data_IF_952251254459
#
_entry.id   IF_952251254459
#
_cell.length_a   1.000
_cell.length_b   1.000
_cell.length_c   1.000
_cell.angle_alpha   90.00
_cell.angle_beta   90.00
_cell.angle_gamma   90.00
#
_symmetry.space_group_name_H-M   'P 1'
#
loop_
_entity.id
_entity.type
_entity.pdbx_description
1 polymer ?
#
# COMPACT_ATOMS: atom_id res chain seq x y z
N UNK A 1 27.45 39.63 -10.45
CA UNK A 1 27.39 38.70 -11.23
C UNK A 1 26.77 37.73 -9.47
N UNK A 2 25.37 37.46 -9.69
CA UNK A 2 24.89 36.73 -8.63
C UNK A 2 25.00 35.20 -8.59
N UNK A 3 26.28 34.36 -8.26
CA UNK A 3 25.56 33.09 -8.33
C UNK A 3 24.54 32.45 -7.74
N UNK A 4 23.65 31.91 -8.54
CA UNK A 4 22.66 30.93 -7.77
C UNK A 4 23.08 29.86 -7.21
N UNK A 5 22.86 29.90 -5.74
CA UNK A 5 23.28 28.66 -4.71
C UNK A 5 21.84 27.80 -5.42
N UNK A 6 22.29 26.67 -6.61
CA UNK A 6 21.14 25.29 -6.17
C UNK A 6 21.52 24.65 -4.88
N UNK A 7 20.39 25.01 -4.37
CA UNK A 7 20.27 24.18 -3.03
C UNK A 7 20.50 23.02 -2.93
N UNK A 8 21.60 21.74 -2.94
CA UNK A 8 21.95 20.58 -2.90
C UNK A 8 20.98 20.06 -1.96
N UNK A 9 19.93 19.50 -2.45
CA UNK A 9 19.10 18.66 -1.43
C UNK A 9 19.45 17.75 -0.90
N UNK A 10 19.83 18.11 0.36
CA UNK A 10 20.66 16.42 1.13
C UNK A 10 19.80 15.37 1.17
N UNK A 11 20.50 14.53 0.54
CA UNK A 11 19.56 13.16 0.78
C UNK A 11 18.63 12.95 2.40
N UNK A 12 19.16 13.64 3.74
CA UNK A 12 18.65 13.82 4.43
C UNK A 12 17.48 14.32 4.87
N UNK A 13 17.37 15.85 4.30
CA UNK A 13 16.03 16.24 3.68
C UNK A 13 14.80 15.44 3.32
N UNK A 14 15.05 14.83 2.28
CA UNK A 14 14.23 13.56 1.45
C UNK A 14 13.51 12.52 2.22
N UNK A 15 14.30 12.09 3.26
CA UNK A 15 14.10 10.85 4.12
C UNK A 15 13.28 11.55 5.61
N UNK A 16 13.80 12.64 6.03
CA UNK A 16 12.81 13.24 7.11
C UNK A 16 11.10 13.97 6.45
N UNK A 17 11.60 14.31 5.22
CA UNK A 17 10.12 14.41 4.71
C UNK A 17 9.11 13.35 4.38
N UNK A 18 9.44 12.44 3.94
CA UNK A 18 9.20 11.21 3.95
C UNK A 18 8.25 10.46 4.69
N UNK A 19 9.22 10.61 6.06
CA UNK A 19 9.18 10.17 7.56
C UNK A 19 7.90 10.87 7.50
N UNK A 20 7.83 12.05 7.68
CA UNK A 20 7.05 13.01 8.24
C UNK A 20 5.46 12.76 7.18
N UNK A 21 5.35 12.86 6.02
CA UNK A 21 4.07 12.43 5.20
C UNK A 21 3.91 11.11 5.65
N UNK A 22 4.43 9.94 6.04
CA UNK A 22 3.98 8.62 6.35
C UNK A 22 3.31 9.20 8.07
N UNK A 23 3.83 9.58 8.44
CA UNK A 23 3.12 10.25 10.31
C UNK A 23 2.06 10.95 9.85
N UNK A 24 2.17 11.88 8.98
CA UNK A 24 0.75 12.85 8.44
C UNK A 24 -0.65 12.25 7.84
N UNK A 25 0.23 11.15 7.15
CA UNK A 25 -1.07 9.75 6.59
C UNK A 25 -1.57 9.42 8.18
N UNK A 26 -0.43 8.87 8.83
CA UNK A 26 -0.73 8.13 10.08
C UNK A 26 -2.07 8.89 11.26
N UNK A 27 -1.97 10.13 11.43
CA UNK A 27 -2.64 10.60 11.64
C UNK A 27 -4.32 11.22 10.85
N UNK A 28 -4.39 11.33 9.78
CA UNK A 28 -5.50 11.54 8.91
C UNK A 28 -6.32 10.04 9.26
N UNK A 29 -5.38 8.75 9.32
CA UNK A 29 -6.32 7.44 10.05
C UNK A 29 -6.94 7.56 11.08
N UNK A 30 -5.49 7.95 12.09
CA UNK A 30 -5.77 7.95 13.54
C UNK A 30 -7.64 8.72 14.29
N UNK A 31 -7.60 10.18 13.44
CA UNK A 31 -8.57 11.21 13.83
C UNK A 31 -9.85 10.41 13.30
N UNK A 32 -10.35 9.96 12.18
CA UNK A 32 -11.34 9.10 12.06
C UNK A 32 -11.20 7.59 12.82
N UNK A 33 -10.21 7.40 13.26
CA UNK A 33 -10.39 5.93 14.43
C UNK A 33 -10.58 6.57 15.71
N UNK A 34 -10.30 7.75 16.07
CA UNK A 34 -10.86 7.94 17.53
C UNK A 34 -11.62 7.14 17.85
N UNK A 35 -12.93 6.56 16.99
CA UNK A 35 -14.00 6.05 17.48
C UNK A 35 -13.78 4.36 17.20
N UNK A 36 -12.58 4.23 16.72
CA UNK A 36 -12.34 2.67 16.58
C UNK A 36 -10.89 2.11 16.42
N UNK A 37 -10.26 1.13 17.53
CA UNK A 37 -8.54 1.16 17.79
C UNK A 37 -7.91 0.87 16.35
N UNK A 38 -7.10 1.69 16.41
CA UNK A 38 -5.94 1.46 14.77
C UNK A 38 -4.87 1.33 15.43
N UNK A 39 -3.43 0.33 14.66
CA UNK A 39 -2.53 0.02 15.45
C UNK A 39 -2.09 0.35 13.13
N UNK A 40 -0.66 1.22 13.69
CA UNK A 40 0.51 1.72 12.67
C UNK A 40 1.47 1.05 12.99
N UNK A 41 2.44 0.58 12.21
CA UNK A 41 4.01 -0.13 11.98
C UNK A 41 4.20 0.17 10.64
N UNK A 42 5.54 1.36 10.86
CA UNK A 42 5.93 1.94 10.17
C UNK A 42 6.83 0.62 9.53
N UNK A 43 7.64 0.41 8.28
CA UNK A 43 8.86 -0.20 7.53
C UNK A 43 8.66 -1.71 8.43
N UNK A 44 7.69 -2.38 7.99
CA UNK A 44 7.46 -4.00 8.12
C UNK A 44 7.81 -4.73 7.18
N UNK A 45 9.30 -5.26 7.67
CA UNK A 45 9.74 -5.79 6.45
C UNK A 45 9.12 -7.24 6.38
N UNK A 46 9.06 -7.53 4.69
CA UNK A 46 8.56 -9.03 4.18
C UNK A 46 9.11 -9.53 3.32
N UNK A 47 9.75 -10.69 3.54
CA UNK A 47 10.85 -11.34 2.74
C UNK A 47 10.33 -11.82 1.48
N UNK A 48 10.98 -12.15 0.37
CA UNK A 48 10.36 -12.73 -0.94
C UNK A 48 11.37 -13.75 -1.85
N UNK A 49 12.42 -14.01 -0.50
CA UNK A 49 13.49 -14.89 -1.20
C UNK A 49 14.87 -14.27 -1.99
N UNK A 50 15.54 -14.70 -1.91
CA UNK A 50 17.11 -14.47 -2.29
C UNK A 50 17.61 -12.63 -2.01
N UNK A 51 17.45 -12.72 -0.40
CA UNK A 51 17.98 -11.45 0.10
C UNK A 51 16.94 -9.94 -0.61
N UNK A 52 16.29 -10.37 -1.54
CA UNK A 52 15.30 -9.37 -1.66
C UNK A 52 14.16 -9.31 -0.24
N UNK A 53 13.40 -8.07 -0.10
CA UNK A 53 11.91 -7.84 0.87
C UNK A 53 11.55 -6.87 0.17
N UNK A 54 10.23 -7.18 0.48
CA UNK A 54 8.68 -5.92 0.42
C UNK A 54 8.76 -5.14 1.67
N UNK A 55 9.05 -3.84 1.77
CA UNK A 55 8.89 -2.85 3.09
C UNK A 55 8.12 -2.12 2.54
N UNK A 56 6.97 -2.07 3.17
CA UNK A 56 6.11 -0.98 2.57
C UNK A 56 6.02 0.47 3.92
N UNK A 57 5.99 1.24 3.22
CA UNK A 57 6.23 2.86 4.07
C UNK A 57 5.04 2.57 5.31
N UNK A 58 4.20 2.03 5.43
CA UNK A 58 3.60 1.76 6.72
C UNK A 58 2.94 0.62 6.39
N UNK A 59 2.41 -0.58 7.91
CA UNK A 59 1.22 -1.35 7.83
C UNK A 59 0.47 -0.83 8.91
N UNK A 60 -0.75 -0.97 8.45
CA UNK A 60 -2.18 -0.10 8.94
C UNK A 60 -3.50 -1.19 9.76
N UNK A 61 -3.89 -1.31 10.52
CA UNK A 61 -4.66 -2.16 11.42
C UNK A 61 -5.65 -1.28 11.60
N UNK A 62 -7.20 -1.92 10.61
CA UNK A 62 -8.44 -0.51 10.92
C UNK A 62 -9.59 -1.35 11.31
N UNK A 63 -9.93 -1.74 12.52
CA UNK A 63 -11.36 -2.35 13.12
C UNK A 63 -12.93 -1.68 12.22
N UNK A 64 -12.95 -2.16 10.79
CA UNK A 64 -14.72 -1.96 11.16
C UNK A 64 -16.04 -2.55 11.70
N UNK A 65 -16.56 -1.36 12.44
CA UNK A 65 -17.46 -1.37 12.95
C UNK A 65 -17.81 -0.59 14.22
N UNK A 66 -19.03 -0.68 14.13
CA UNK A 66 -19.79 0.25 15.40
C UNK A 66 -19.35 -0.02 16.50
N UNK A 67 -19.27 0.39 17.58
CA UNK A 67 -18.87 0.29 19.30
C UNK A 67 -19.42 -1.12 19.64
N UNK A 68 -20.79 -1.30 19.37
CA UNK A 68 -21.67 -2.33 19.48
C UNK A 68 -21.62 -3.34 18.91
N UNK A 69 -21.17 -3.49 17.83
CA UNK A 69 -20.87 -4.76 17.44
C UNK A 69 -19.42 -5.56 17.38
N UNK A 70 -19.95 -6.90 18.11
CA UNK A 70 -18.77 -7.65 18.32
C UNK A 70 -18.14 -8.33 17.16
N UNK A 71 -18.37 -8.03 16.28
CA UNK A 71 -18.23 -8.59 14.53
C UNK A 71 -17.57 -7.67 14.08
N UNK A 72 -16.49 -6.57 14.65
CA UNK A 72 -15.95 -5.82 13.53
C UNK A 72 -14.90 -6.46 12.60
N UNK A 73 -14.70 -6.12 11.83
CA UNK A 73 -13.85 -6.71 10.38
C UNK A 73 -12.85 -6.39 10.72
N UNK A 74 -11.61 -6.56 11.03
CA UNK A 74 -10.18 -6.35 10.63
C UNK A 74 -9.97 -6.10 9.53
N UNK A 75 -9.90 -4.72 8.71
CA UNK A 75 -8.98 -4.85 7.52
C UNK A 75 -7.48 -4.00 7.90
N UNK A 76 -6.29 -4.53 6.65
CA UNK A 76 -5.31 -4.00 6.99
C UNK A 76 -5.34 -3.36 5.47
N UNK A 77 -3.72 -3.23 5.39
CA UNK A 77 -3.22 -1.85 4.41
C UNK A 77 -1.81 -2.00 4.63
N UNK A 78 -1.19 -2.71 3.11
CA UNK A 78 0.29 -2.14 3.16
C UNK A 78 0.23 -0.50 2.70
N UNK A 79 0.73 0.57 3.19
CA UNK A 79 0.46 1.97 2.54
C UNK A 79 1.78 2.36 2.12
N UNK A 80 1.95 2.82 0.74
CA UNK A 80 3.15 3.49 0.65
C UNK A 80 2.81 4.96 0.36
N UNK A 81 3.59 6.10 0.86
CA UNK A 81 3.27 7.45 0.65
C UNK A 81 4.35 7.56 -0.87
N UNK A 82 4.03 8.61 -1.98
CA UNK A 82 4.52 9.15 -2.76
C UNK A 82 4.06 10.85 -2.91
N UNK A 83 5.80 11.23 -2.40
CA UNK A 83 6.02 12.41 -2.09
C UNK A 83 6.39 13.15 -3.69
N UNK A 84 6.45 12.51 -4.88
CA UNK A 84 6.77 12.77 -5.94
C UNK A 84 8.40 13.25 -5.94
N UNK A 85 9.14 12.83 -5.64
CA UNK A 85 10.73 13.41 -5.43
C UNK A 85 11.00 12.66 -6.57
N UNK A 86 10.06 11.39 -6.90
CA UNK A 86 10.84 10.71 -8.36
C UNK A 86 9.57 10.00 -9.63
N UNK A 87 9.89 9.55 -10.61
CA UNK A 87 9.67 9.62 -11.82
C UNK A 87 8.36 8.57 -11.38
N UNK A 88 6.71 8.45 -12.13
CA UNK A 88 5.36 8.00 -11.13
C UNK A 88 5.71 6.16 -11.82
N UNK A 89 6.53 6.07 -12.62
CA UNK A 89 6.94 4.65 -12.86
C UNK A 89 7.71 4.02 -11.75
N UNK A 90 8.57 4.42 -10.85
CA UNK A 90 9.10 4.17 -9.60
C UNK A 90 8.02 3.98 -8.66
N UNK A 91 7.07 4.37 -8.67
CA UNK A 91 6.26 4.19 -7.67
C UNK A 91 4.72 3.04 -8.54
N UNK A 92 5.15 2.68 -9.60
CA UNK A 92 4.13 2.18 -9.92
C UNK A 92 5.23 0.41 -10.29
N UNK A 93 6.37 0.79 -10.07
CA UNK A 93 7.39 -0.51 -9.93
C UNK A 93 7.26 -1.48 -8.53
N UNK A 94 6.38 -0.47 -7.35
CA UNK A 94 5.66 -1.59 -6.20
C UNK A 94 4.96 -2.47 -6.34
N UNK A 95 4.07 -2.03 -7.41
CA UNK A 95 2.97 -3.20 -7.66
C UNK A 95 3.64 -4.73 -7.85
N UNK A 96 4.35 -4.79 -9.19
CA UNK A 96 5.04 -6.13 -9.24
C UNK A 96 5.94 -7.06 -8.07
N UNK A 97 6.51 -5.72 -7.31
CA UNK A 97 6.81 -6.45 -5.87
C UNK A 97 5.75 -6.76 -5.17
N UNK A 98 4.77 -6.35 -5.04
CA UNK A 98 4.30 -6.62 -4.16
C UNK A 98 2.97 -8.13 -4.55
N UNK A 99 2.84 -8.03 -6.17
CA UNK A 99 2.20 -9.32 -6.73
C UNK A 99 3.75 -10.56 -6.63
N UNK A 100 4.56 -10.43 -6.06
CA UNK A 100 5.55 -11.34 -5.79
C UNK A 100 5.61 -11.65 -4.54
N UNK A 101 4.97 -10.83 -3.31
CA UNK A 101 5.17 -11.19 -2.19
C UNK A 101 3.78 -11.72 -1.90
N UNK A 102 2.86 -11.70 -3.01
CA UNK A 102 1.09 -12.53 -2.67
C UNK A 102 1.29 -13.79 -3.26
N UNK A 103 2.34 -14.40 -3.97
CA UNK A 103 2.57 -15.44 -4.56
C UNK A 103 4.25 -16.36 -4.27
N UNK A 104 4.67 -15.31 -2.75
CA UNK A 104 5.87 -15.91 -2.62
C UNK A 104 5.80 -17.38 -1.65
N UNK A 105 6.08 -18.60 -1.90
CA UNK A 105 6.21 -19.55 -1.28
C UNK A 105 7.73 -19.65 -0.84
N UNK A 106 7.75 -20.08 0.65
CA UNK A 106 9.54 -19.93 0.97
C UNK A 106 9.93 -21.30 0.20
N UNK A 107 11.19 -21.63 -0.13
CA UNK A 107 12.09 -22.86 -0.36
C UNK A 107 12.83 -23.53 0.97
N UNK A 108 12.42 -23.88 1.84
CA UNK A 108 12.91 -24.58 2.83
C UNK A 108 14.52 -25.60 2.41
N UNK A 109 15.53 -24.30 3.04
CA UNK A 109 16.36 -25.75 1.91
C UNK A 109 16.56 -26.66 2.65
N UNK A 110 16.74 -28.01 1.87
CA UNK A 110 17.02 -29.28 2.57
C UNK A 110 15.78 -30.05 3.09
N UNK A 111 14.36 -29.52 2.13
CA UNK A 111 13.49 -30.52 2.07
C UNK A 111 13.82 -30.88 0.58
N UNK A 112 14.02 -32.29 0.85
CA UNK A 112 13.84 -33.17 -0.46
C UNK A 112 12.58 -32.68 -1.68
N UNK A 113 12.23 -32.44 -2.51
CA UNK A 113 11.48 -32.22 -3.68
C UNK A 113 9.71 -32.80 -2.90
N UNK A 114 8.71 -32.03 -2.97
CA UNK A 114 7.58 -32.06 -2.85
C UNK A 114 7.29 -33.74 -3.00
N UNK A 115 7.28 -34.97 -2.28
CA UNK A 115 6.56 -35.74 -2.38
C UNK A 115 5.36 -35.93 -3.23
N UNK A 116 4.21 -36.43 -4.10
CA UNK A 116 3.42 -36.66 -4.76
C UNK A 116 2.22 -36.82 -3.40
N UNK A 117 1.76 -36.05 -3.49
CA UNK A 117 0.79 -35.93 -1.85
C UNK A 117 1.06 -34.66 -0.72
N UNK A 118 2.49 -34.01 -0.61
CA UNK A 118 2.38 -33.18 0.11
C UNK A 118 1.77 -31.61 -0.26
N UNK A 119 0.78 -31.38 0.67
CA UNK A 119 0.13 -30.17 0.51
C UNK A 119 1.60 -28.99 0.61
N UNK A 120 1.76 -27.94 -0.84
CA UNK A 120 2.55 -27.18 -1.19
C UNK A 120 2.47 -26.21 0.46
N UNK A 121 3.91 -25.74 0.80
CA UNK A 121 3.50 -24.96 1.98
C UNK A 121 2.73 -23.58 1.70
N UNK A 122 2.06 -23.01 2.60
CA UNK A 122 1.18 -21.59 2.15
C UNK A 122 2.50 -20.75 2.03
N UNK A 123 2.19 -19.64 1.19
CA UNK A 123 2.32 -18.47 0.96
C UNK A 123 2.92 -17.81 2.13
N UNK A 124 4.29 -17.09 2.06
CA UNK A 124 4.72 -16.77 3.54
C UNK A 124 4.43 -15.48 4.39
N UNK A 125 3.31 -14.82 3.47
CA UNK A 125 1.95 -13.87 4.06
C UNK A 125 1.37 -14.20 5.06
N UNK A 126 0.84 -15.34 4.86
CA UNK A 126 -0.60 -16.61 5.16
C UNK A 126 -0.11 -16.89 6.79
N UNK A 127 1.38 -16.44 7.07
CA UNK A 127 2.00 -16.89 8.80
C UNK A 127 1.34 -15.86 9.12
N UNK A 128 1.41 -14.20 8.89
CA UNK A 128 1.19 -13.59 9.59
C UNK A 128 -0.23 -12.66 9.46
N UNK A 129 -1.00 -12.99 8.30
CA UNK A 129 -2.24 -12.03 8.10
C UNK A 129 -3.14 -13.13 7.58
N UNK A 130 -4.50 -13.34 8.01
CA UNK A 130 -5.86 -14.40 7.56
C UNK A 130 -5.66 -13.74 6.30
N UNK A 131 -6.00 -12.66 5.92
CA UNK A 131 -5.92 -12.06 4.38
C UNK A 131 -5.15 -11.06 4.23
N UNK A 132 -4.60 -11.23 2.71
CA UNK A 132 -3.86 -10.40 2.58
C UNK A 132 -3.99 -8.86 2.30
N UNK A 133 -2.87 -8.15 2.78
CA UNK A 133 -3.44 -6.49 3.00
C UNK A 133 -3.64 -5.81 1.61
N UNK A 134 -4.45 -5.21 2.03
CA UNK A 134 -4.94 -4.20 0.66
C UNK A 134 -3.41 -3.08 0.37
N UNK A 135 -3.03 -2.99 -0.61
CA UNK A 135 -2.26 -1.78 -1.32
C UNK A 135 -2.96 -0.36 -1.37
N UNK A 136 -2.45 0.54 -0.32
CA UNK A 136 -2.77 2.06 -0.45
C UNK A 136 -1.87 2.86 -0.68
N UNK A 137 -2.08 3.57 -1.97
CA UNK A 137 -1.07 4.26 -2.63
C UNK A 137 -1.23 5.43 -1.96
N UNK A 138 -0.55 6.87 -1.21
CA UNK A 138 -1.27 7.89 -0.51
C UNK A 138 -0.04 8.76 -1.36
N UNK A 139 -0.62 10.08 -2.59
CA UNK A 139 -0.03 10.53 -3.36
C UNK A 139 -0.19 12.04 -2.56
N UNK A 140 1.07 12.76 -2.21
CA UNK A 140 1.28 13.63 -2.12
C UNK A 140 2.18 14.76 -3.05
N UNK A 141 2.60 15.84 -2.62
CA UNK A 141 3.40 16.84 -3.26
C UNK A 141 3.86 17.00 -4.66
N UNK A 142 2.18 16.95 -5.61
CA UNK A 142 2.44 16.84 -7.12
C UNK A 142 1.30 17.31 -7.46
N UNK A 143 -0.21 18.63 -6.78
CA UNK A 143 -1.23 19.40 -7.47
C UNK A 143 -1.65 17.90 -8.84
N UNK A 144 -2.85 18.26 -8.73
CA UNK A 144 -4.05 17.72 -9.20
C UNK A 144 -3.37 17.20 -10.71
N UNK A 145 -2.67 17.44 -11.54
CA UNK A 145 -2.16 16.90 -12.63
C UNK A 145 -1.21 15.99 -12.46
N UNK A 146 -0.18 16.03 -11.20
CA UNK A 146 0.74 14.95 -10.61
C UNK A 146 0.41 13.68 -10.08
N UNK A 147 -0.84 14.15 -9.20
CA UNK A 147 -1.48 12.78 -8.80
C UNK A 147 -2.37 11.98 -10.08
N UNK A 148 -2.88 12.89 -11.35
CA UNK A 148 -3.23 12.08 -11.89
C UNK A 148 -2.52 11.21 -12.94
N UNK A 149 -0.92 11.92 -13.29
CA UNK A 149 -0.15 11.17 -13.84
C UNK A 149 0.27 9.71 -13.23
N UNK A 150 0.31 9.47 -11.60
CA UNK A 150 0.46 8.91 -10.68
C UNK A 150 -0.52 7.30 -11.09
N UNK A 151 -1.74 8.34 -11.04
CA UNK A 151 -2.37 6.95 -10.96
C UNK A 151 -2.94 6.33 -12.30
N UNK A 152 -2.25 6.73 -13.28
CA UNK A 152 -2.39 6.57 -14.54
C UNK A 152 -1.49 5.37 -14.67
N UNK A 153 0.19 6.15 -14.29
CA UNK A 153 1.39 5.03 -14.21
C UNK A 153 0.66 3.52 -13.47
N UNK A 154 0.29 3.69 -12.64
CA UNK A 154 0.01 3.18 -11.03
C UNK A 154 -1.37 1.67 -12.00
N UNK A 155 -2.26 2.35 -12.96
CA UNK A 155 -3.39 1.42 -13.66
C UNK A 155 -2.74 0.98 -14.99
N UNK A 156 -1.63 1.61 -15.86
CA UNK A 156 -0.66 0.86 -16.65
C UNK A 156 0.04 -0.26 -16.20
N UNK A 157 0.55 0.15 -15.12
CA UNK A 157 1.50 -0.83 -13.97
C UNK A 157 0.26 -2.52 -13.93
N UNK A 158 -0.91 -1.85 -13.04
CA UNK A 158 -2.06 -2.69 -13.05
C UNK A 158 -2.66 -3.82 -14.28
N UNK A 159 -2.58 -2.95 -15.24
CA UNK A 159 -3.07 -3.49 -16.79
C UNK A 159 -1.86 -4.42 -17.00
N UNK A 160 -0.58 -4.39 -16.50
CA UNK A 160 0.86 -5.36 -17.01
C UNK A 160 0.32 -6.78 -16.23
N UNK A 161 -0.28 -6.44 -14.97
CA UNK A 161 -0.75 -7.90 -13.88
C UNK A 161 -1.83 -7.86 -14.44
N UNK A 162 -2.81 -7.73 -14.70
CA UNK A 162 -4.16 -8.36 -14.93
C UNK A 162 -3.93 -9.44 -15.39
N UNK A 163 -3.28 -10.76 -16.03
CA UNK A 163 -3.25 -11.68 -16.01
C UNK A 163 -3.30 -12.82 -14.81
N UNK A 164 -2.92 -11.95 -14.03
CA UNK A 164 -2.61 -12.44 -12.60
C UNK A 164 -4.06 -12.42 -12.02
N UNK A 165 -4.27 -13.40 -11.27
CA UNK A 165 -4.93 -13.09 -9.94
C UNK A 165 -5.03 -12.29 -8.85
N UNK A 166 -3.85 -11.40 -9.07
CA UNK A 166 -3.18 -10.69 -7.76
C UNK A 166 -3.84 -9.22 -7.70
N UNK A 167 -4.80 -8.86 -8.96
CA UNK A 167 -5.66 -7.74 -8.62
C UNK A 167 -7.06 -8.02 -8.55
N UNK A 168 -7.95 -9.49 -8.67
CA UNK A 168 -9.22 -9.60 -7.95
C UNK A 168 -8.84 -10.27 -6.95
N UNK A 169 -7.90 -10.92 -6.09
CA UNK A 169 -7.46 -10.60 -4.83
C UNK A 169 -7.17 -9.62 -3.61
N UNK A 170 -6.43 -8.68 -3.86
CA UNK A 170 -5.96 -7.85 -3.16
C UNK A 170 -6.28 -6.56 -4.09
N UNK A 171 -7.27 -5.91 -3.14
CA UNK A 171 -7.90 -4.65 -3.58
C UNK A 171 -6.11 -3.57 -3.57
N UNK A 172 -6.03 -2.76 -4.70
CA UNK A 172 -5.08 -1.42 -4.71
C UNK A 172 -5.72 -0.45 -4.98
N UNK A 173 -5.35 0.74 -3.79
CA UNK A 173 -6.41 1.68 -4.26
C UNK A 173 -5.39 2.90 -3.81
N UNK A 174 -5.62 3.93 -4.94
CA UNK A 174 -4.75 5.73 -4.34
C UNK A 174 -5.90 6.56 -3.99
N UNK A 175 -5.14 7.25 -3.38
CA UNK A 175 -5.68 8.49 -2.77
C UNK A 175 -4.88 9.63 -2.16
N UNK A 176 -4.93 11.11 -2.89
CA UNK A 176 -4.11 12.10 -2.35
C UNK A 176 -4.30 12.20 -0.83
N UNK A 177 -3.49 12.73 -0.35
CA UNK A 177 -3.14 12.80 0.93
C UNK A 177 -3.85 14.30 1.45
N UNK A 178 -4.60 14.93 0.46
CA UNK A 178 -5.29 16.31 1.14
C UNK A 178 -6.86 15.62 0.98
N UNK A 179 -7.02 14.90 0.45
CA UNK A 179 -8.33 14.52 0.41
C UNK A 179 -8.39 13.53 1.23
N UNK A 180 -7.54 12.76 1.64
CA UNK A 180 -7.67 12.12 2.99
C UNK A 180 -7.73 13.15 4.40
N UNK A 181 -7.07 14.06 4.18
CA UNK A 181 -6.95 14.84 5.25
C UNK A 181 -8.58 15.86 5.74
N UNK A 182 -8.89 15.98 4.31
CA UNK A 182 -10.43 16.57 4.33
C UNK A 182 -11.31 15.81 4.53
N UNK A 183 -11.44 14.89 4.17
CA UNK A 183 -12.58 14.27 3.79
C UNK A 183 -12.65 12.85 4.79
N UNK A 184 -11.44 12.07 5.30
CA UNK A 184 -11.36 11.43 6.20
C UNK A 184 -11.48 9.90 5.56
N UNK A 185 -11.57 8.72 6.37
CA UNK A 185 -11.48 7.76 5.81
C UNK A 185 -12.64 6.85 4.74
N UNK A 186 -13.90 7.37 5.48
CA UNK A 186 -15.30 6.65 5.69
C UNK A 186 -15.82 7.54 3.98
N UNK A 187 -15.44 8.52 3.35
CA UNK A 187 -15.47 9.21 1.93
C UNK A 187 -15.09 8.29 1.26
N UNK A 188 -15.59 7.96 -0.05
CA UNK A 188 -15.10 7.18 -1.40
C UNK A 188 -14.54 8.18 -1.55
N UNK A 189 -12.98 8.30 -1.54
CA UNK A 189 -12.14 9.57 -2.38
C UNK A 189 -11.15 8.42 -3.01
N UNK A 190 -11.45 7.37 -2.82
CA UNK A 190 -9.89 6.32 -3.30
C UNK A 190 -10.16 5.91 -4.41
N UNK A 191 -9.77 5.76 -5.19
CA UNK A 191 -9.44 5.21 -6.72
C UNK A 191 -8.59 3.61 -7.07
N UNK A 192 -9.36 2.71 -7.27
CA UNK A 192 -8.85 1.22 -7.74
C UNK A 192 -8.24 1.98 -8.52
N UNK A 193 -6.39 0.91 -8.61
CA UNK A 193 -5.99 0.77 -9.95
C UNK A 193 -6.05 0.32 -11.29
N UNK A 194 -6.84 -0.86 -10.70
CA UNK A 194 -7.78 -1.46 -11.86
C UNK A 194 -8.65 -0.56 -12.72
N UNK A 195 -9.44 0.22 -11.73
CA UNK A 195 -10.73 1.50 -12.64
C UNK A 195 -10.43 2.81 -12.28
N UNK A 196 -9.45 3.71 -12.30
CA UNK A 196 -9.39 4.81 -11.75
C UNK A 196 -10.48 5.92 -11.52
N UNK A 197 -11.87 5.51 -12.43
CA UNK A 197 -12.81 6.40 -12.71
C UNK A 197 -13.61 5.95 -11.95
N UNK A 198 -13.60 4.82 -10.91
CA UNK A 198 -14.29 4.87 -9.88
C UNK A 198 -13.88 5.25 -8.61
N UNK A 199 -14.76 5.77 -7.67
CA UNK A 199 -14.82 6.12 -6.06
C UNK A 199 -15.35 5.26 -5.21
N UNK A 200 -13.95 4.65 -4.18
CA UNK A 200 -14.69 3.97 -3.45
C UNK A 200 -14.33 4.47 -1.75
N UNK A 201 -15.14 3.62 -0.82
CA UNK A 201 -14.59 3.67 0.54
C UNK A 201 -13.71 2.69 0.67
N UNK A 202 -13.21 3.26 1.67
CA UNK A 202 -12.24 2.47 2.63
C UNK A 202 -12.43 1.37 3.34
N UNK A 203 -14.36 1.37 3.70
CA UNK A 203 -14.97 0.26 4.38
C UNK A 203 -15.54 -0.92 3.07
N UNK A 204 -15.30 -0.22 1.65
CA UNK A 204 -15.95 -1.25 0.57
C UNK A 204 -15.34 -2.47 0.80
N UNK A 205 -16.34 -3.49 0.67
CA UNK A 205 -15.43 -5.15 0.56
C UNK A 205 -15.09 -5.19 -1.03
N UNK A 206 -13.58 -5.83 -0.99
CA UNK A 206 -13.67 -5.52 -2.86
C UNK A 206 -13.22 -6.58 -3.43
N UNK A 207 -13.85 -7.11 -4.55
CA UNK A 207 -14.41 -8.51 -5.07
C UNK A 207 -15.91 -8.07 -5.53
N UNK A 208 -15.68 -8.69 -7.18
CA UNK A 208 -17.47 -8.45 -7.43
C UNK A 208 -18.70 -8.88 -6.37
#
# INVERSE_FOLDING_TARGET
MSGHSEASCTPYGVEADHTLTVTETALAFLEDARRQPLDWLTAAHHPIGSGEAVIPDALMYYRRGNQDSDNGAMLRAFVEVDRAPWAPERLAAKLPAYARLHRYVPTIPGHRRPTIGQEPAPEEWRRHYPLFPRLLFVLDGTGLTGVETRITALHTAAGKLAPSRFLHDVPVLAAPLADLLQHGLSTPIRRPAHDPDQRVDWKSPSGP
#
